data_IF_610817704940
#
_entry.id   IF_610817704940
#
_cell.length_a   1.000
_cell.length_b   1.000
_cell.length_c   1.000
_cell.angle_alpha   90.00
_cell.angle_beta   90.00
_cell.angle_gamma   90.00
#
_symmetry.space_group_name_H-M   'P 1'
#
loop_
_entity.id
_entity.type
_entity.pdbx_description
1 polymer ?
#
# COMPACT_ATOMS: atom_id res chain seq x y z
N UNK A 1 7.06 -2.27 -5.08
CA UNK A 1 6.36 -3.63 -5.09
C UNK A 1 6.45 -4.78 -4.78
N UNK A 2 5.84 -5.96 -4.08
CA UNK A 2 6.57 -7.16 -4.04
C UNK A 2 6.86 -7.48 -4.66
N UNK A 3 7.65 -9.08 -3.91
CA UNK A 3 8.93 -9.71 -4.31
C UNK A 3 8.16 -10.43 -5.95
N UNK A 4 6.88 -10.95 -5.88
CA UNK A 4 6.39 -11.44 -6.94
C UNK A 4 5.92 -10.13 -8.55
N UNK A 5 6.35 -9.34 -8.16
CA UNK A 5 6.09 -8.31 -9.45
C UNK A 5 6.79 -7.45 -9.80
N UNK A 6 8.37 -8.38 -9.88
CA UNK A 6 9.33 -7.55 -10.40
C UNK A 6 10.02 -6.09 -9.66
N UNK A 7 10.48 -5.96 -8.56
CA UNK A 7 10.74 -5.71 -7.41
C UNK A 7 12.32 -5.77 -7.95
N UNK A 8 13.36 -4.47 -8.20
CA UNK A 8 14.33 -4.32 -8.40
C UNK A 8 15.41 -3.75 -7.62
N UNK A 9 15.96 -4.26 -6.36
CA UNK A 9 16.39 -3.70 -5.25
C UNK A 9 17.87 -2.76 -5.77
N UNK A 10 18.72 -3.36 -6.80
CA UNK A 10 19.88 -2.60 -7.32
C UNK A 10 19.31 -1.60 -8.31
N UNK A 11 18.23 -1.48 -9.29
CA UNK A 11 17.61 -0.50 -10.05
C UNK A 11 17.44 0.91 -8.64
N UNK A 12 16.66 0.46 -8.04
CA UNK A 12 15.81 1.45 -6.87
C UNK A 12 16.90 2.13 -6.64
N UNK A 13 18.04 1.23 -5.76
CA UNK A 13 19.04 2.18 -5.24
C UNK A 13 19.95 2.75 -6.18
N UNK A 14 20.29 2.30 -7.54
CA UNK A 14 20.93 3.35 -8.60
C UNK A 14 19.83 5.06 -8.96
N UNK A 15 18.57 4.54 -9.10
CA UNK A 15 17.77 5.93 -8.88
C UNK A 15 18.13 6.43 -7.84
N UNK A 16 17.82 5.97 -6.34
CA UNK A 16 17.98 6.63 -5.38
C UNK A 16 19.54 7.78 -5.34
N UNK A 17 20.29 6.68 -5.64
CA UNK A 17 21.81 7.33 -5.87
C UNK A 17 21.85 8.83 -6.76
N UNK A 18 21.42 8.65 -7.93
CA UNK A 18 21.51 9.14 -9.28
C UNK A 18 20.43 10.82 -8.84
N UNK A 19 19.46 10.75 -7.79
CA UNK A 19 18.43 11.63 -8.39
C UNK A 19 18.40 12.13 -6.26
N UNK A 20 18.88 11.92 -5.55
CA UNK A 20 19.18 11.76 -4.21
C UNK A 20 17.38 11.81 -3.70
N UNK A 21 16.86 10.68 -4.22
CA UNK A 21 15.70 10.22 -4.17
C UNK A 21 15.38 9.34 -2.76
N UNK A 22 14.93 9.33 -1.74
CA UNK A 22 14.60 8.30 -0.42
C UNK A 22 13.42 7.48 -1.12
N UNK A 23 13.81 5.85 -1.37
CA UNK A 23 13.16 5.29 -2.01
C UNK A 23 13.16 3.92 -0.87
N UNK A 24 11.86 3.53 -0.10
CA UNK A 24 11.86 2.58 0.57
C UNK A 24 11.18 1.16 0.08
N UNK A 25 11.76 0.06 -0.25
CA UNK A 25 11.36 -0.95 -0.75
C UNK A 25 10.51 -1.45 -0.03
N UNK A 26 9.87 -2.72 -0.84
CA UNK A 26 9.09 -3.77 -0.07
C UNK A 26 9.20 -4.59 -0.02
N UNK A 27 8.65 -6.01 0.73
CA UNK A 27 8.97 -7.09 0.49
C UNK A 27 7.67 -7.90 0.84
N UNK A 28 6.80 -8.69 0.35
CA UNK A 28 5.74 -9.54 0.33
C UNK A 28 5.39 -10.42 -0.87
N UNK A 29 4.08 -10.57 -0.59
CA UNK A 29 3.94 -11.05 -2.12
C UNK A 29 1.88 -10.37 -2.48
N UNK A 30 2.32 -10.56 -3.66
CA UNK A 30 0.73 -10.18 -4.01
C UNK A 30 -0.01 -11.15 -4.36
N UNK A 31 -1.92 -10.98 -5.11
CA UNK A 31 -2.62 -11.86 -4.83
C UNK A 31 -2.91 -12.85 -5.64
N UNK A 32 -3.43 -13.92 -5.38
CA UNK A 32 -3.39 -15.18 -6.15
C UNK A 32 -3.38 -14.75 -7.50
N UNK A 33 -4.25 -14.23 -8.25
CA UNK A 33 -4.86 -14.02 -9.77
C UNK A 33 -3.50 -13.37 -10.52
N UNK A 34 -2.84 -12.29 -9.73
CA UNK A 34 -1.36 -12.25 -10.55
C UNK A 34 -0.28 -11.91 -10.26
N UNK A 35 0.29 -12.65 -9.09
CA UNK A 35 1.18 -13.19 -7.73
C UNK A 35 2.14 -14.35 -8.13
N UNK A 36 3.13 -14.87 -7.01
CA UNK A 36 3.44 -16.35 -7.11
C UNK A 36 2.47 -17.61 -6.97
N UNK A 37 1.58 -17.34 -6.96
CA UNK A 37 0.59 -18.72 -6.60
C UNK A 37 0.90 -19.70 -7.07
N UNK A 38 1.60 -20.07 -8.24
CA UNK A 38 1.73 -21.63 -8.73
C UNK A 38 3.22 -21.94 -7.65
N UNK A 39 3.99 -21.76 -7.63
CA UNK A 39 5.30 -21.75 -6.98
C UNK A 39 5.00 -22.07 -5.63
N UNK A 40 4.30 -21.01 -4.62
CA UNK A 40 3.90 -21.83 -3.68
C UNK A 40 2.55 -22.83 -3.30
N UNK A 41 1.86 -22.72 -4.11
CA UNK A 41 1.04 -23.92 -4.40
C UNK A 41 1.63 -24.93 -4.44
N UNK A 42 3.01 -25.12 -5.50
CA UNK A 42 3.59 -26.18 -6.01
C UNK A 42 4.61 -26.41 -4.20
N UNK A 43 5.16 -25.62 -3.81
CA UNK A 43 5.92 -26.00 -2.45
C UNK A 43 4.74 -26.48 -1.32
N UNK A 44 4.03 -26.12 -1.46
CA UNK A 44 2.69 -26.72 -0.34
C UNK A 44 2.81 -28.01 -0.31
N UNK A 45 3.00 -29.29 -1.74
CA UNK A 45 2.92 -30.41 -1.45
C UNK A 45 3.77 -31.03 -0.99
N UNK A 46 5.13 -30.28 -0.49
CA UNK A 46 6.03 -30.82 0.50
C UNK A 46 6.11 -30.74 1.59
N UNK A 47 4.75 -30.47 2.50
CA UNK A 47 4.79 -30.71 4.14
C UNK A 47 5.20 -29.71 4.60
N UNK A 48 5.94 -28.58 3.85
CA UNK A 48 6.24 -27.66 4.93
C UNK A 48 5.13 -26.29 5.24
N UNK A 49 5.42 -26.12 6.09
CA UNK A 49 4.18 -24.74 6.61
C UNK A 49 4.38 -23.35 5.49
N UNK A 50 3.54 -23.54 4.52
CA UNK A 50 3.87 -22.29 3.74
C UNK A 50 3.78 -20.78 4.05
N UNK A 51 2.91 -20.71 5.17
CA UNK A 51 3.17 -19.35 6.19
C UNK A 51 4.41 -19.14 6.75
N UNK A 52 5.18 -20.25 6.83
CA UNK A 52 5.95 -20.02 8.07
C UNK A 52 7.58 -19.22 6.69
N UNK A 53 7.23 -20.57 5.80
CA UNK A 53 8.48 -20.14 4.79
C UNK A 53 8.03 -18.26 4.05
N UNK A 54 6.85 -18.12 4.17
CA UNK A 54 6.89 -16.98 3.46
C UNK A 54 7.03 -15.68 4.02
N UNK A 55 7.01 -16.19 5.73
CA UNK A 55 7.42 -15.26 6.90
C UNK A 55 8.84 -14.91 7.07
N UNK A 56 9.68 -15.92 6.63
CA UNK A 56 11.18 -16.42 6.96
C UNK A 56 11.47 -15.64 5.28
N UNK A 57 10.68 -15.71 4.27
CA UNK A 57 11.35 -14.66 3.41
C UNK A 57 11.18 -13.18 3.42
N UNK A 58 9.99 -12.81 4.15
CA UNK A 58 9.67 -11.22 4.44
C UNK A 58 10.62 -11.22 5.68
N UNK A 59 11.00 -11.56 6.49
CA UNK A 59 11.79 -11.91 7.48
C UNK A 59 13.35 -11.14 7.44
N UNK A 60 13.85 -12.12 6.34
CA UNK A 60 15.11 -11.95 5.72
C UNK A 60 15.35 -10.89 4.79
N UNK A 61 14.43 -10.32 4.03
CA UNK A 61 14.74 -9.28 3.30
C UNK A 61 14.35 -7.41 4.20
N UNK A 62 13.76 -7.76 5.25
CA UNK A 62 13.43 -6.52 6.21
C UNK A 62 14.75 -7.07 7.15
N UNK A 63 15.34 -7.90 7.31
CA UNK A 63 16.81 -7.93 8.63
C UNK A 63 18.11 -8.33 7.75
N UNK A 64 18.33 -9.10 7.13
CA UNK A 64 19.38 -9.21 6.35
C UNK A 64 19.78 -8.36 4.58
N UNK A 65 18.82 -8.57 3.67
CA UNK A 65 18.61 -8.07 2.25
C UNK A 65 18.07 -8.83 1.74
N UNK A 66 17.25 -7.84 0.33
CA UNK A 66 17.10 -8.53 -0.56
C UNK A 66 17.86 -9.16 -1.35
N UNK A 67 17.59 -10.58 -1.61
CA UNK A 67 19.16 -11.36 -2.52
C UNK A 67 20.56 -11.32 -1.54
N UNK A 68 21.07 -11.42 -2.78
CA UNK A 68 22.71 -10.64 -1.89
C UNK A 68 23.15 -9.42 -2.08
N UNK A 69 21.99 -8.57 -2.06
CA UNK A 69 22.30 -7.10 -2.38
C UNK A 69 22.46 -6.64 -1.06
N UNK A 70 22.31 -6.87 -0.15
CA UNK A 70 22.27 -6.17 1.41
C UNK A 70 21.24 -5.01 1.41
N UNK A 71 20.51 -4.59 0.43
CA UNK A 71 19.72 -3.77 0.54
C UNK A 71 18.26 -3.87 1.15
N UNK A 72 18.47 -3.64 2.64
CA UNK A 72 16.90 -4.16 2.82
C UNK A 72 15.40 -3.63 2.78
N UNK A 73 14.07 -4.03 2.72
CA UNK A 73 13.19 -3.73 2.79
C UNK A 73 13.27 -2.69 3.99
N UNK A 74 11.76 -1.90 3.29
CA UNK A 74 11.26 -1.05 4.93
C UNK A 74 9.85 -0.83 5.61
N UNK A 75 9.02 -2.25 4.29
CA UNK A 75 7.64 -2.06 4.55
C UNK A 75 7.33 -3.73 3.44
N UNK A 76 5.97 -4.73 4.17
CA UNK A 76 5.97 -5.62 3.77
C UNK A 76 4.64 -5.25 2.91
N UNK A 77 4.44 -5.59 1.50
CA UNK A 77 3.23 -5.09 0.73
C UNK A 77 2.46 -6.74 0.23
N UNK A 78 1.49 -6.30 0.93
CA UNK A 78 0.07 -7.97 0.65
C UNK A 78 -0.85 -7.15 -0.24
N UNK A 79 -1.48 -8.26 -0.64
CA UNK A 79 -2.48 -8.02 -1.66
C UNK A 79 -3.83 -9.13 -1.32
N UNK A 80 -5.08 -8.86 -1.68
CA UNK A 80 -6.28 -9.79 -2.09
C UNK A 80 -7.00 -9.15 -3.41
N UNK A 81 -7.49 -10.44 -3.75
CA UNK A 81 -8.71 -9.62 -5.06
C UNK A 81 -10.41 -9.40 -4.45
N UNK A 82 -11.12 -8.96 -5.17
CA UNK A 82 -12.06 -8.36 -4.78
C UNK A 82 -13.12 -9.84 -4.38
N UNK A 83 -14.27 -9.32 -3.26
CA UNK A 83 -15.39 -10.36 -3.11
C UNK A 83 -14.87 -11.01 -2.33
N UNK A 84 -13.33 -12.02 -2.18
CA UNK A 84 -12.99 -12.90 -1.16
C UNK A 84 -11.42 -12.62 -0.90
N UNK A 85 -10.78 -13.24 0.14
CA UNK A 85 -9.90 -13.52 0.89
C UNK A 85 -9.32 -15.10 0.05
N UNK A 86 -8.98 -15.65 -0.99
CA UNK A 86 -8.21 -16.93 -1.08
C UNK A 86 -7.57 -17.35 -0.17
N UNK A 87 -7.42 -18.77 0.21
CA UNK A 87 -6.64 -19.20 0.93
C UNK A 87 -5.30 -19.12 1.04
N UNK A 88 -4.62 -18.57 -0.41
CA UNK A 88 -3.24 -18.40 -0.49
C UNK A 88 -3.20 -16.92 -0.62
N UNK A 89 -3.97 -15.71 -0.33
CA UNK A 89 -4.27 -14.72 0.25
C UNK A 89 -3.83 -14.47 1.46
N UNK A 90 -5.05 -15.77 1.81
CA UNK A 90 -4.87 -15.39 3.96
C UNK A 90 -3.44 -16.01 4.01
N UNK A 91 -2.96 -16.98 3.79
CA UNK A 91 -1.41 -17.50 4.15
C UNK A 91 -0.41 -16.07 3.95
N UNK A 92 -0.56 -15.86 2.96
CA UNK A 92 -0.04 -14.03 2.71
C UNK A 92 0.17 -12.99 3.73
N UNK A 93 -1.48 -12.66 4.24
CA UNK A 93 -1.82 -11.95 4.98
C UNK A 93 -0.94 -12.32 6.82
N UNK A 94 -1.28 -13.74 6.84
CA UNK A 94 -0.47 -14.17 8.55
C UNK A 94 0.94 -14.42 8.36
N UNK A 95 1.52 -14.58 7.12
CA UNK A 95 2.90 -14.33 6.72
C UNK A 95 3.17 -12.99 7.07
N UNK A 96 2.75 -12.27 6.21
CA UNK A 96 2.80 -10.75 7.10
C UNK A 96 2.66 -10.46 8.68
N UNK A 97 1.35 -10.69 9.05
CA UNK A 97 1.60 -10.84 10.31
C UNK A 97 2.50 -10.84 11.22
N UNK A 98 3.41 -12.10 10.84
CA UNK A 98 4.26 -12.88 11.95
C UNK A 98 5.70 -12.24 11.36
N UNK A 99 5.95 -11.52 10.24
CA UNK A 99 6.62 -10.77 9.98
C UNK A 99 7.02 -9.58 10.57
N UNK A 100 5.90 -9.05 10.52
CA UNK A 100 5.45 -7.48 11.10
C UNK A 100 5.98 -7.51 12.69
N UNK A 101 5.08 -8.39 13.56
CA UNK A 101 5.66 -9.20 14.74
C UNK A 101 6.71 -9.14 15.68
N UNK A 102 7.45 -10.12 14.06
CA UNK A 102 8.90 -10.51 14.48
C UNK A 102 10.06 -9.48 14.62
N UNK A 103 9.91 -8.05 13.63
CA UNK A 103 10.87 -6.96 12.84
C UNK A 103 9.95 -5.55 13.40
N UNK A 104 9.18 -5.59 13.60
CA UNK A 104 8.30 -3.84 13.78
C UNK A 104 8.12 -3.18 12.17
N UNK A 105 8.08 -4.42 10.79
CA UNK A 105 8.05 -3.52 10.14
C UNK A 105 6.68 -3.39 9.59
N UNK A 106 6.29 -1.77 9.24
CA UNK A 106 4.96 -1.70 8.56
C UNK A 106 4.46 -2.68 7.85
N UNK A 107 2.85 -2.60 7.48
CA UNK A 107 2.57 -3.22 6.44
C UNK A 107 1.44 -2.00 5.93
N UNK A 108 1.68 -2.35 4.03
CA UNK A 108 0.63 -1.99 3.25
C UNK A 108 -0.14 -3.02 2.68
N UNK A 109 -1.32 -2.70 2.17
CA UNK A 109 -2.52 -3.54 1.68
C UNK A 109 -2.16 -3.40 0.03
N UNK A 110 -2.72 -4.43 -0.84
CA UNK A 110 -3.42 -3.81 -1.81
C UNK A 110 -4.90 -4.48 -2.26
N UNK A 111 -6.11 -3.87 -2.37
CA UNK A 111 -7.59 -3.91 -2.67
C UNK A 111 -8.11 -3.51 -3.93
N UNK A 112 -8.62 -4.63 -4.24
CA UNK A 112 -9.67 -4.30 -5.31
C UNK A 112 -10.98 -3.21 -5.09
N UNK A 113 -10.87 -2.41 -6.38
CA UNK A 113 -12.25 -1.33 -5.85
C UNK A 113 -12.35 -1.13 -4.37
N UNK A 114 -11.58 -1.12 -3.54
CA UNK A 114 -12.17 -0.78 -2.16
C UNK A 114 -12.42 -1.63 -1.42
N UNK A 115 -12.72 -2.94 -1.61
CA UNK A 115 -13.25 -4.11 -1.13
C UNK A 115 -12.42 -4.80 -0.46
N UNK A 116 -12.32 -6.14 0.60
CA UNK A 116 -11.86 -6.42 1.89
C UNK A 116 -10.83 -6.49 2.18
N UNK A 117 -11.12 -4.58 2.35
CA UNK A 117 -9.74 -4.28 3.34
C UNK A 117 -10.12 -4.05 4.85
N UNK A 118 -11.66 -4.52 5.07
CA UNK A 118 -11.99 -4.93 6.46
C UNK A 118 -11.21 -6.33 6.75
N UNK A 119 -11.51 -6.84 6.08
CA UNK A 119 -11.59 -8.64 6.36
C UNK A 119 -9.39 -8.77 6.45
N UNK A 120 -8.88 -7.63 5.25
CA UNK A 120 -7.50 -7.86 5.61
C UNK A 120 -7.24 -7.49 7.06
N UNK A 121 -7.45 -6.35 6.95
CA UNK A 121 -7.39 -5.22 8.61
C UNK A 121 -7.90 -6.52 9.97
N UNK A 122 -8.60 -7.18 9.77
CA UNK A 122 -9.39 -8.24 10.86
C UNK A 122 -8.21 -9.17 10.78
N UNK A 123 -7.80 -9.52 9.78
CA UNK A 123 -6.44 -10.76 10.15
C UNK A 123 -5.30 -10.41 10.47
N UNK A 124 -5.17 -9.30 10.00
CA UNK A 124 -3.90 -8.50 10.63
C UNK A 124 -4.04 -8.66 12.05
N UNK A 125 -4.73 -7.61 12.15
CA UNK A 125 -4.42 -7.20 14.29
C UNK A 125 -5.44 -8.71 14.91
N UNK A 126 -5.91 -9.48 14.10
CA UNK A 126 -6.17 -10.85 14.97
C UNK A 126 -4.90 -11.35 15.19
N UNK A 127 -3.73 -11.12 14.48
CA UNK A 127 -2.23 -11.84 14.44
C UNK A 127 -1.44 -11.37 15.07
N UNK A 128 -1.67 -9.78 15.66
CA UNK A 128 -0.93 -9.05 16.64
C UNK A 128 -0.13 -8.29 15.93
N UNK A 129 -0.53 -7.56 15.00
CA UNK A 129 -0.44 -6.87 14.57
C UNK A 129 -1.18 -4.90 14.55
N UNK A 130 -0.28 -4.00 15.34
CA UNK A 130 -1.19 -2.77 15.94
C UNK A 130 -1.39 -2.35 14.33
N UNK A 131 -2.82 -1.92 14.39
CA UNK A 131 -4.09 -1.23 13.80
C UNK A 131 -2.96 0.17 13.03
N UNK A 132 -2.46 1.01 13.79
CA UNK A 132 -1.45 1.87 13.12
C UNK A 132 -0.68 1.79 12.40
N UNK A 133 0.05 0.28 12.04
CA UNK A 133 0.97 0.04 11.63
C UNK A 133 0.34 -0.79 10.10
N UNK A 134 -0.45 -0.24 9.71
CA UNK A 134 -1.42 -1.34 8.25
C UNK A 134 -1.70 0.37 7.72
N UNK A 135 -1.40 0.23 6.91
CA UNK A 135 -2.51 0.79 5.91
C UNK A 135 -3.17 0.24 4.70
N UNK A 136 -4.44 0.31 4.69
CA UNK A 136 -5.37 -0.50 3.85
C UNK A 136 -4.98 0.34 2.53
N UNK A 137 -4.31 -0.10 1.58
CA UNK A 137 -3.85 0.40 -0.05
C UNK A 137 -5.43 0.23 -0.75
N UNK A 138 -5.82 1.44 -1.81
CA UNK A 138 -6.85 1.54 -2.55
C UNK A 138 -8.16 1.57 -2.22
N UNK A 139 -7.47 2.16 -0.68
CA UNK A 139 -8.85 2.47 -0.16
C UNK A 139 -10.12 3.60 -0.53
N UNK A 140 -9.82 4.61 -1.59
CA UNK A 140 -10.08 5.44 -2.64
C UNK A 140 -10.90 4.38 -3.81
N UNK A 141 -10.75 3.27 -3.50
CA UNK A 141 -11.07 2.39 -4.98
C UNK A 141 -12.70 2.48 -5.06
N UNK A 142 -13.49 3.02 -3.85
CA UNK A 142 -14.53 3.57 -3.40
C UNK A 142 -15.74 4.69 -3.20
N UNK A 143 -16.63 4.75 -3.41
CA UNK A 143 -16.95 6.13 -2.44
C UNK A 143 -17.82 5.75 -1.36
N UNK A 144 -17.89 4.69 -0.66
CA UNK A 144 -18.31 3.76 0.42
C UNK A 144 -17.66 4.49 1.78
N UNK A 145 -18.60 5.63 2.20
CA UNK A 145 -18.13 6.69 3.43
C UNK A 145 -18.09 5.59 4.83
N UNK A 146 -19.12 4.83 5.22
CA UNK A 146 -18.68 4.08 6.10
C UNK A 146 -17.72 2.79 6.16
N UNK A 147 -17.23 2.50 4.71
CA UNK A 147 -16.12 1.25 4.30
C UNK A 147 -15.04 2.28 5.38
N UNK A 148 -15.24 3.62 4.55
CA UNK A 148 -13.66 4.42 4.95
C UNK A 148 -13.38 4.45 6.56
N UNK A 149 -14.33 5.08 7.10
CA UNK A 149 -14.64 5.39 8.68
C UNK A 149 -14.77 4.17 9.63
N UNK A 150 -15.22 2.71 8.88
CA UNK A 150 -14.82 1.47 9.51
C UNK A 150 -13.85 1.13 9.43
N UNK A 151 -12.60 1.15 9.21
CA UNK A 151 -11.58 1.32 8.81
C UNK A 151 -10.30 1.96 9.87
N UNK A 152 -10.79 3.45 9.96
CA UNK A 152 -10.17 4.55 9.76
C UNK A 152 -10.64 4.51 12.10
N UNK A 153 -11.80 3.98 12.24
CA UNK A 153 -12.33 3.71 13.58
C UNK A 153 -11.08 2.91 14.27
N UNK A 154 -11.65 1.44 13.46
CA UNK A 154 -10.27 0.26 13.49
C UNK A 154 -8.98 0.67 14.26
N UNK A 155 -8.41 1.96 13.39
CA UNK A 155 -7.29 2.53 13.82
C UNK A 155 -6.17 2.42 12.40
N UNK A 156 -6.69 1.33 11.58
CA UNK A 156 -5.67 1.48 9.95
C UNK A 156 -5.58 2.93 9.26
N UNK A 157 -4.57 3.14 8.99
CA UNK A 157 -4.63 4.14 7.67
C UNK A 157 -5.13 4.31 6.67
N UNK A 158 -5.91 4.99 6.02
CA UNK A 158 -6.27 4.58 4.61
C UNK A 158 -5.25 5.36 3.41
N UNK A 159 -5.40 3.95 2.38
CA UNK A 159 -5.02 4.67 1.27
C UNK A 159 -5.49 5.27 0.60
N UNK A 160 -5.40 6.35 -0.08
CA UNK A 160 -5.97 7.54 -1.14
C UNK A 160 -4.50 7.46 -2.39
N UNK A 161 -4.50 6.29 -2.66
CA UNK A 161 -3.04 6.41 -3.59
C UNK A 161 -3.22 5.63 -4.99
N UNK A 162 -4.25 6.19 -5.54
CA UNK A 162 -4.63 5.69 -7.35
C UNK A 162 -5.14 7.19 -7.80
N UNK A 163 -4.79 8.59 -7.32
CA UNK A 163 -5.06 9.54 -8.17
C UNK A 163 -4.43 9.36 -9.56
N UNK A 164 -5.33 10.35 -10.67
CA UNK A 164 -4.94 10.23 -11.34
C UNK A 164 -5.02 8.58 -12.54
N UNK A 165 -5.61 7.77 -11.74
CA UNK A 165 -6.11 6.37 -12.40
C UNK A 165 -7.28 6.54 -12.78
N UNK A 166 -8.29 7.78 -13.60
CA UNK A 166 -9.25 7.72 -14.11
C UNK A 166 -9.96 6.30 -14.13
N UNK A 167 -9.63 5.52 -15.39
CA UNK A 167 -10.32 4.69 -15.98
C UNK A 167 -10.16 3.28 -14.95
N UNK A 168 -9.88 3.46 -13.32
CA UNK A 168 -10.25 2.76 -12.41
C UNK A 168 -11.68 2.79 -11.58
N UNK A 169 -11.13 4.58 -11.58
CA UNK A 169 -12.04 5.01 -10.29
C UNK A 169 -11.63 6.67 -10.65
N UNK A 170 -13.17 7.39 -10.65
CA UNK A 170 -12.48 8.67 -11.10
C UNK A 170 -12.31 9.40 -10.31
N UNK A 171 -11.15 10.50 -10.30
CA UNK A 171 -10.52 11.20 -9.07
C UNK A 171 -11.46 12.38 -8.77
N UNK A 172 -12.73 12.61 -9.31
CA UNK A 172 -13.67 13.25 -8.61
C UNK A 172 -14.37 12.73 -7.13
N UNK A 173 -14.51 11.26 -7.99
CA UNK A 173 -14.92 10.70 -6.59
C UNK A 173 -14.57 10.28 -5.64
N UNK A 174 -12.79 10.26 -5.86
CA UNK A 174 -11.81 10.23 -4.64
C UNK A 174 -11.44 11.27 -3.97
N UNK A 175 -11.73 12.77 -5.02
CA UNK A 175 -11.46 13.87 -3.77
C UNK A 175 -13.16 13.99 -3.36
N UNK A 176 -13.98 13.83 -3.66
CA UNK A 176 -15.18 13.52 -2.93
C UNK A 176 -15.34 12.87 -1.65
N UNK A 177 -14.67 11.83 -1.72
CA UNK A 177 -14.61 10.60 -0.60
C UNK A 177 -13.74 11.00 0.35
N UNK A 178 -12.51 11.89 -0.23
CA UNK A 178 -11.75 12.04 0.88
C UNK A 178 -11.95 13.59 1.32
N UNK A 179 -12.29 14.25 0.96
CA UNK A 179 -12.91 15.25 1.35
C UNK A 179 -14.17 15.19 2.78
N UNK A 180 -14.89 14.23 2.60
CA UNK A 180 -15.95 13.21 3.58
C UNK A 180 -15.09 12.72 4.66
N UNK A 181 -13.90 12.24 4.46
CA UNK A 181 -13.09 11.57 5.32
C UNK A 181 -12.33 12.46 6.31
N UNK A 182 -12.02 13.79 5.54
CA UNK A 182 -11.17 15.00 6.17
C UNK A 182 -12.19 15.46 7.33
N UNK A 183 -13.26 15.50 6.73
CA UNK A 183 -14.19 16.57 7.27
C UNK A 183 -15.17 16.07 8.62
N UNK A 184 -15.01 14.62 8.32
CA UNK A 184 -15.37 13.70 9.50
C UNK A 184 -14.44 13.55 10.52
N UNK A 185 -13.06 14.15 10.85
CA UNK A 185 -11.49 14.45 11.76
C UNK A 185 -10.81 13.35 11.74
N UNK A 186 -10.81 12.18 10.38
CA UNK A 186 -10.30 10.53 10.39
C UNK A 186 -8.55 11.62 9.58
N UNK A 187 -8.58 13.10 9.20
CA UNK A 187 -7.58 13.10 8.50
C UNK A 187 -5.98 12.93 8.57
N UNK A 188 -5.42 12.39 10.18
CA UNK A 188 -4.53 12.09 10.84
C UNK A 188 -4.23 10.40 10.55
N UNK A 189 -5.24 9.81 9.47
CA UNK A 189 -5.03 8.30 9.25
C UNK A 189 -5.31 8.46 7.85
N UNK A 190 -5.00 9.12 6.62
CA UNK A 190 -5.05 9.24 5.72
C UNK A 190 -3.63 9.11 4.78
N UNK A 191 -3.35 8.43 4.03
CA UNK A 191 -2.04 8.39 2.94
C UNK A 191 -2.19 9.01 1.79
N UNK A 192 -1.75 9.58 1.06
CA UNK A 192 -1.90 9.98 -0.58
C UNK A 192 -1.08 9.66 -1.10
N UNK A 193 -0.83 8.95 -2.82
CA UNK A 193 -0.23 8.61 -3.78
C UNK A 193 -1.06 8.52 -4.74
N UNK A 194 -0.33 7.84 -6.01
CA UNK A 194 -0.37 7.72 -7.41
C UNK A 194 -0.57 6.40 -7.79
N UNK A 195 0.12 5.37 -7.22
CA UNK A 195 0.30 4.19 -7.90
C UNK A 195 1.11 4.17 -9.04
N UNK A 196 1.96 5.09 -9.02
CA UNK A 196 2.68 5.17 -10.21
C UNK A 196 3.83 4.14 -10.80
N UNK A 197 3.59 3.30 -11.99
CA UNK A 197 4.57 2.57 -12.43
C UNK A 197 4.60 3.51 -14.09
N UNK A 198 6.06 3.46 -13.76
CA UNK A 198 7.03 4.22 -15.32
C UNK A 198 7.53 3.24 -15.98
N UNK A 199 8.15 1.79 -15.33
CA UNK A 199 8.96 0.78 -16.33
C UNK A 199 8.68 -0.24 -15.58
N UNK A 200 8.81 -1.35 -16.18
CA UNK A 200 8.92 -2.70 -15.78
C UNK A 200 10.50 -3.28 -15.93
N UNK A 201 11.26 -3.17 -14.94
CA UNK A 201 12.63 -3.29 -14.56
C UNK A 201 13.66 -3.29 -15.76
N UNK A 202 13.07 -1.43 -15.22
CA UNK A 202 14.18 -1.02 -16.60
C UNK A 202 13.78 -0.54 -18.23
N UNK A 203 12.12 -1.43 -18.22
CA UNK A 203 11.90 -1.01 -19.65
C UNK A 203 10.79 -0.33 -19.71
N UNK A 204 10.64 0.60 -20.51
CA UNK A 204 9.90 1.89 -20.31
C UNK A 204 8.84 1.25 -20.91
N UNK A 205 7.09 2.07 -20.74
CA UNK A 205 5.93 1.60 -21.00
C UNK A 205 6.55 1.90 -22.64
N UNK A 206 5.39 1.34 -23.49
CA UNK A 206 5.29 1.83 -24.88
C UNK A 206 4.60 3.23 -24.98
N UNK A 207 5.15 4.01 -25.21
CA UNK A 207 4.94 5.64 -25.45
C UNK A 207 3.11 5.61 -26.14
N UNK A 208 2.72 5.19 -26.72
CA UNK A 208 1.60 4.89 -27.33
C UNK A 208 0.02 4.86 -25.99
N UNK A 209 0.74 4.06 -25.28
CA UNK A 209 0.15 3.21 -24.09
C UNK A 209 -0.10 4.86 -22.86
N UNK A 210 1.22 5.83 -22.32
CA UNK A 210 0.79 6.58 -21.49
C UNK A 210 -0.03 8.10 -22.37
N UNK A 211 0.05 8.21 -23.59
CA UNK A 211 -0.48 9.05 -24.45
C UNK A 211 -2.20 8.56 -24.56
N UNK A 212 -2.41 7.73 -23.74
CA UNK A 212 -4.13 7.26 -24.12
C UNK A 212 -4.25 8.02 -22.81
N UNK A 213 -3.21 7.95 -21.07
CA UNK A 213 -3.59 8.28 -20.23
C UNK A 213 -2.99 9.16 -19.53
N UNK A 214 -2.86 10.38 -20.32
CA UNK A 214 -2.03 11.46 -19.94
C UNK A 214 -1.91 11.59 -18.24
N UNK A 215 -2.79 11.74 -17.72
CA UNK A 215 -2.69 12.05 -15.78
C UNK A 215 -2.52 10.43 -14.81
N UNK A 216 -2.45 9.62 -16.02
CA UNK A 216 -1.99 7.89 -15.10
C UNK A 216 -0.65 7.86 -14.82
N UNK A 217 -0.49 7.56 -13.88
CA UNK A 217 1.04 7.23 -13.27
C UNK A 217 1.99 8.73 -13.44
N UNK A 218 1.03 10.34 -13.20
CA UNK A 218 2.07 11.14 -12.96
C UNK A 218 2.36 11.24 -11.96
N UNK A 219 3.37 11.41 -11.22
CA UNK A 219 3.42 11.81 -9.82
C UNK A 219 3.77 13.03 -9.42
N UNK A 220 3.16 14.20 -9.97
CA UNK A 220 3.11 15.54 -9.90
C UNK A 220 1.16 15.32 -9.84
N UNK A 221 0.69 14.44 -9.96
CA UNK A 221 -0.87 14.84 -10.96
C UNK A 221 -1.38 15.16 -9.09
N UNK A 222 -1.36 14.89 -8.04
CA UNK A 222 -1.49 14.72 -6.76
C UNK A 222 -1.21 16.51 -6.70
N UNK A 223 0.10 17.00 -6.80
CA UNK A 223 0.31 18.09 -6.59
C UNK A 223 -0.48 19.38 -7.78
N UNK A 224 -0.18 18.94 -8.49
CA UNK A 224 -0.85 20.12 -9.85
C UNK A 224 -2.51 20.27 -9.75
N UNK A 225 -3.01 18.75 -9.42
CA UNK A 225 -4.49 18.39 -9.83
C UNK A 225 -5.08 18.69 -8.92
N UNK A 226 -4.60 18.06 -7.72
CA UNK A 226 -5.85 17.60 -6.58
C UNK A 226 -5.74 18.30 -5.26
N UNK A 227 -4.63 19.14 -5.24
CA UNK A 227 -4.16 19.92 -4.19
C UNK A 227 -4.90 21.20 -3.80
N UNK A 228 -5.07 22.06 -5.63
CA UNK A 228 -6.05 22.65 -5.92
C UNK A 228 -7.75 23.02 -5.61
N UNK A 229 -7.96 21.93 -5.81
CA UNK A 229 -9.37 20.87 -5.64
C UNK A 229 -9.92 20.71 -4.28
N UNK A 230 -8.81 20.16 -3.67
CA UNK A 230 -9.31 19.96 -1.89
C UNK A 230 -9.13 21.36 -1.10
N UNK A 231 -8.81 22.67 -1.39
CA UNK A 231 -8.09 23.71 -1.61
C UNK A 231 -9.34 24.46 -1.97
N UNK A 232 -10.50 24.45 -2.87
CA UNK A 232 -11.62 24.95 -3.27
C UNK A 232 -12.73 23.58 -2.49
N UNK A 233 -12.75 23.43 -1.96
CA UNK A 233 -13.46 22.32 -1.09
C UNK A 233 -13.50 22.58 0.33
N UNK A 234 -12.41 23.59 0.33
CA UNK A 234 -11.69 24.40 2.51
C UNK A 234 -11.48 23.50 2.77
N UNK A 235 -10.17 22.60 2.10
CA UNK A 235 -9.49 21.81 3.11
C UNK A 235 -8.27 22.91 3.24
N UNK A 236 -7.76 22.75 4.55
CA UNK A 236 -6.45 23.80 5.18
C UNK A 236 -5.37 23.55 4.72
N UNK A 237 -4.64 24.08 4.48
CA UNK A 237 -3.16 23.91 4.32
C UNK A 237 -2.60 23.11 5.01
N UNK A 238 -2.53 23.01 6.47
CA UNK A 238 -2.01 22.13 7.46
C UNK A 238 -2.90 20.95 7.08
N UNK A 239 -4.24 20.69 6.59
CA UNK A 239 -4.69 19.08 6.64
C UNK A 239 -3.99 18.43 5.29
N UNK A 240 -3.64 19.30 4.18
CA UNK A 240 -2.86 18.78 3.52
C UNK A 240 -1.30 18.07 3.67
N UNK A 241 -0.47 19.41 4.20
CA UNK A 241 0.72 19.07 4.83
C UNK A 241 0.61 17.52 5.71
N UNK A 242 -0.50 17.53 6.54
CA UNK A 242 -0.84 15.92 7.44
C UNK A 242 -1.04 14.94 6.42
N UNK A 243 -1.58 15.38 5.11
CA UNK A 243 -1.63 13.76 4.51
C UNK A 243 -0.39 13.38 3.90
N UNK A 244 0.37 14.83 2.98
CA UNK A 244 2.02 14.63 2.76
C UNK A 244 2.88 14.01 3.24
N UNK A 245 3.06 14.84 4.68
CA UNK A 245 4.15 14.59 5.14
C UNK A 245 3.55 13.68 6.77
N UNK A 246 3.10 14.72 7.34
CA UNK A 246 2.95 13.87 8.63
C UNK A 246 2.18 12.64 9.24
N UNK A 247 1.09 12.13 8.32
CA UNK A 247 0.92 10.91 8.01
C UNK A 247 1.49 10.14 8.14
N UNK A 248 2.19 10.13 6.82
CA UNK A 248 3.95 9.14 6.19
C UNK A 248 4.85 8.99 7.85
N UNK A 249 4.93 10.17 8.04
CA UNK A 249 6.48 10.44 9.26
C UNK A 249 5.69 9.35 10.69
N UNK A 250 4.41 9.36 11.08
CA UNK A 250 4.02 9.08 11.97
C UNK A 250 3.93 7.38 11.79
N UNK A 251 3.71 7.25 10.14
CA UNK A 251 3.06 5.72 10.23
C UNK A 251 4.40 5.14 10.43
N UNK A 252 5.42 6.20 9.50
CA UNK A 252 6.80 4.87 9.34
C UNK A 252 7.84 4.64 10.95
N UNK A 253 7.60 6.10 11.29
CA UNK A 253 8.02 6.19 12.99
C UNK A 253 7.00 5.39 13.69
N UNK A 254 5.86 4.60 13.72
CA UNK A 254 5.17 3.63 14.87
C UNK A 254 4.48 4.35 15.94
N UNK A 255 4.37 6.07 15.11
CA UNK A 255 3.61 6.38 16.54
C UNK A 255 2.02 6.34 16.79
N UNK A 256 1.51 6.09 17.49
CA UNK A 256 -0.07 5.36 17.84
C UNK A 256 -0.73 6.64 17.24
N UNK A 257 -1.70 6.45 16.62
CA UNK A 257 -2.90 7.41 16.44
C UNK A 257 -3.72 7.16 17.68
N UNK A 258 -4.60 8.61 18.09
CA UNK A 258 -5.36 8.96 18.60
C UNK A 258 -7.13 8.03 18.47
N UNK A 259 -7.59 7.82 19.16
CA UNK A 259 -9.12 7.00 19.01
C UNK A 259 -9.90 8.18 18.53
N UNK A 260 -10.74 7.35 17.41
CA UNK A 260 -11.62 8.45 16.84
C UNK A 260 -13.06 8.62 17.84
N UNK A 261 -13.08 9.57 17.57
CA UNK A 261 -14.91 9.71 18.24
C UNK A 261 -15.74 9.24 17.76
#
# INVERSE_FOLDING_TARGET
CPNDLGRDAELAAKVGQQTGFQIILATGLYKQSEGAYAYWHFRSNFGESIVDLMADLFIADLTEGIGDTGIKAGIIKVASGPNEITEYENNILLAAAKASVATGAPITTHTDQGTMGDAQQKILTDNGVPAHRIIIGHSCGTDNHEYHMGLARSGSYLGFDRFGIDMVFPDEKRISSLVKVLKAGAGDRVVVSHDSVWCWKGQPFPPGMLAQVPDAFDPTHFERKIIPRLREEGISAEQIEGLLVENPRRFFSGEKLSALA
#
